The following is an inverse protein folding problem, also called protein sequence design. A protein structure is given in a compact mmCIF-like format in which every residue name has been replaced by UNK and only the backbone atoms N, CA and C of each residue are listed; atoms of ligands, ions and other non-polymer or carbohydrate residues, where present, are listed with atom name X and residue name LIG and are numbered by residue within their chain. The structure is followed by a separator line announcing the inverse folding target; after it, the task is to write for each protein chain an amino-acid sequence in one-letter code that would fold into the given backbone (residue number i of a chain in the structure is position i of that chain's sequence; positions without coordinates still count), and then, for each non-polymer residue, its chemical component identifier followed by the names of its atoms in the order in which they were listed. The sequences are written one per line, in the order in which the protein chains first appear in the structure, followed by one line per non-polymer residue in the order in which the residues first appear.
data_IF_515691846608
#
_entry.id   IF_515691846608
#
_cell.length_a   1.000
_cell.length_b   1.000
_cell.length_c   1.000
_cell.angle_alpha   90.00
_cell.angle_beta   90.00
_cell.angle_gamma   90.00
#
_symmetry.space_group_name_H-M   'P 1'
#
loop_
_entity.id
_entity.type
_entity.pdbx_description
1 polymer ?
#
# COMPACT_ATOMS: atom_id res chain seq x y z
N UNK A 1 0.63 51.36 74.99
CA UNK A 1 0.56 51.73 73.27
C UNK A 1 1.31 50.85 72.34
N UNK A 2 0.86 49.80 71.76
CA UNK A 2 -0.18 49.49 71.17
C UNK A 2 0.38 48.54 70.25
N UNK A 3 -0.79 47.16 71.28
CA UNK A 3 -1.92 46.80 70.24
C UNK A 3 -1.75 46.15 68.48
N UNK A 4 -1.59 44.67 68.53
CA UNK A 4 -1.90 43.71 67.60
C UNK A 4 -2.44 44.20 66.00
N UNK A 5 -2.76 43.33 65.51
CA UNK A 5 -2.57 41.69 64.95
C UNK A 5 -1.82 41.38 63.56
N UNK A 6 -2.63 40.55 62.57
CA UNK A 6 -1.11 39.40 62.20
C UNK A 6 -1.38 39.75 60.24
N UNK A 7 -0.48 39.64 59.86
CA UNK A 7 -0.27 39.89 58.19
C UNK A 7 -0.85 38.41 58.02
N UNK A 8 -1.72 37.90 57.52
CA UNK A 8 -2.11 36.84 56.62
C UNK A 8 -1.99 37.31 55.12
N UNK A 9 -1.45 36.99 54.31
CA UNK A 9 -0.84 37.18 52.99
C UNK A 9 -0.78 35.81 52.65
N UNK A 10 -1.46 35.03 51.78
CA UNK A 10 -2.06 34.38 51.15
C UNK A 10 -0.75 33.95 50.00
N UNK A 11 -0.75 32.34 50.03
CA UNK A 11 -0.28 31.58 49.14
C UNK A 11 -0.43 32.06 47.50
N UNK A 12 0.36 32.12 46.68
CA UNK A 12 -0.67 32.17 45.09
C UNK A 12 -1.23 30.86 45.06
N UNK A 13 -2.18 30.57 45.38
CA UNK A 13 -3.12 29.48 44.81
C UNK A 13 -2.75 29.03 43.68
N UNK A 14 -2.40 27.72 43.42
CA UNK A 14 -1.93 26.76 41.81
C UNK A 14 -3.21 27.11 41.02
N UNK A 15 -2.87 26.99 39.60
CA UNK A 15 -4.26 27.68 38.96
C UNK A 15 -4.31 26.33 38.44
N UNK A 16 -5.36 25.47 39.47
CA UNK A 16 -6.63 24.60 39.33
C UNK A 16 -7.76 24.92 37.64
N UNK A 17 -6.66 24.57 36.96
CA UNK A 17 -7.76 24.24 35.57
C UNK A 17 -6.77 23.00 34.82
N UNK A 18 -7.41 21.72 34.96
CA UNK A 18 -7.35 21.08 34.07
C UNK A 18 -7.06 21.72 32.45
N UNK A 19 -5.78 21.74 32.37
CA UNK A 19 -5.08 21.82 30.80
C UNK A 19 -4.96 20.07 30.66
N UNK A 20 -5.55 19.19 30.98
CA UNK A 20 -5.70 18.27 30.01
C UNK A 20 -5.97 18.58 28.33
N UNK A 21 -4.29 18.75 27.88
CA UNK A 21 -3.98 18.81 26.59
C UNK A 21 -3.69 17.79 26.03
N UNK A 22 -5.16 16.91 25.82
CA UNK A 22 -5.52 15.70 24.98
C UNK A 22 -4.53 16.30 23.93
N UNK A 23 -3.69 15.83 23.64
CA UNK A 23 -2.97 16.00 22.18
C UNK A 23 -3.77 14.61 21.14
N UNK A 24 -5.25 15.33 21.02
CA UNK A 24 -6.32 14.64 19.87
C UNK A 24 -5.89 15.38 18.85
N UNK A 25 -5.71 14.90 18.01
CA UNK A 25 -4.99 14.86 16.91
C UNK A 25 -4.18 14.22 15.74
N UNK A 26 -3.66 13.04 16.18
CA UNK A 26 -2.89 12.39 14.98
C UNK A 26 -4.39 11.44 14.67
N UNK A 27 -5.14 11.83 13.58
CA UNK A 27 -5.80 10.80 12.65
C UNK A 27 -5.33 9.77 12.63
N UNK A 28 -5.69 8.84 12.94
CA UNK A 28 -5.81 7.62 12.34
C UNK A 28 -5.26 7.45 10.64
N UNK A 29 -4.48 7.66 10.80
CA UNK A 29 -3.83 7.53 9.17
C UNK A 29 -4.46 6.23 8.48
N UNK A 30 -5.59 5.71 7.64
CA UNK A 30 -6.06 4.55 7.74
C UNK A 30 -5.05 4.22 7.09
N UNK A 31 -3.69 3.14 7.39
CA UNK A 31 -3.22 2.37 6.54
C UNK A 31 -4.04 1.91 5.74
N UNK A 32 -3.85 1.44 4.43
CA UNK A 32 -4.65 0.62 3.38
C UNK A 32 -3.92 -0.89 3.73
N UNK A 33 -5.13 -1.53 4.19
CA UNK A 33 -4.52 -3.05 4.36
C UNK A 33 -5.60 -3.77 3.38
N UNK A 34 -4.85 -4.51 2.49
CA UNK A 34 -5.26 -5.24 1.37
C UNK A 34 -5.36 -6.96 2.42
N UNK A 35 -6.55 -7.63 2.24
CA UNK A 35 -6.29 -9.19 2.34
C UNK A 35 -6.75 -9.73 1.28
N UNK A 36 -6.83 -10.74 0.71
CA UNK A 36 -6.75 -11.53 -0.42
C UNK A 36 -6.70 -12.72 -0.78
N UNK A 37 -6.88 -13.65 -1.54
CA UNK A 37 -6.71 -14.87 -1.91
C UNK A 37 -5.87 -15.25 -2.90
N UNK A 38 -4.72 -16.04 -2.87
CA UNK A 38 -3.31 -16.29 -3.74
C UNK A 38 -3.95 -17.10 -4.80
N UNK A 39 -3.87 -16.84 -6.15
CA UNK A 39 -3.98 -17.18 -7.25
C UNK A 39 -3.32 -17.68 -8.29
N UNK A 40 -3.24 -18.63 -9.04
CA UNK A 40 -2.41 -18.93 -10.52
C UNK A 40 -2.60 -17.83 -11.67
N UNK A 41 -1.76 -16.98 -12.35
CA UNK A 41 -2.32 -16.12 -13.40
C UNK A 41 -1.32 -17.71 -14.72
N UNK A 42 -2.04 -17.24 -16.23
CA UNK A 42 -1.64 -17.86 -17.27
C UNK A 42 0.23 -17.80 -17.37
N UNK A 43 1.22 -17.83 -16.23
CA UNK A 43 2.51 -17.65 -16.39
C UNK A 43 2.96 -16.73 -17.38
N UNK A 44 2.41 -15.47 -18.04
CA UNK A 44 3.00 -14.77 -19.24
C UNK A 44 3.67 -13.69 -18.72
N UNK A 45 3.50 -13.37 -17.82
CA UNK A 45 4.80 -11.75 -16.75
C UNK A 45 5.79 -12.08 -16.83
N UNK A 46 6.40 -13.48 -16.27
CA UNK A 46 7.49 -13.70 -16.40
C UNK A 46 8.80 -13.66 -17.19
N UNK A 47 7.85 -13.52 -18.75
CA UNK A 47 8.69 -12.90 -19.74
C UNK A 47 8.49 -12.00 -20.15
N UNK A 48 7.95 -10.60 -19.01
CA UNK A 48 8.10 -9.45 -19.48
C UNK A 48 8.84 -9.07 -17.93
N UNK A 49 7.97 -9.54 -16.56
CA UNK A 49 9.40 -9.03 -15.42
C UNK A 49 10.96 -9.38 -15.99
N UNK A 50 11.57 -10.84 -16.81
CA UNK A 50 12.49 -10.87 -16.80
C UNK A 50 13.71 -10.22 -18.12
N UNK A 51 12.59 -8.61 -18.40
CA UNK A 51 13.23 -7.77 -19.24
C UNK A 51 14.06 -6.80 -18.69
N UNK A 52 15.59 -6.81 -18.86
CA UNK A 52 16.82 -5.92 -18.11
C UNK A 52 16.31 -4.36 -17.90
N UNK A 53 15.29 -4.10 -18.55
CA UNK A 53 14.87 -2.36 -18.26
C UNK A 53 13.92 -2.50 -17.20
N UNK A 54 13.12 -3.12 -17.21
CA UNK A 54 11.99 -3.79 -15.95
C UNK A 54 13.17 -3.90 -14.75
N UNK A 55 13.72 -4.94 -14.91
CA UNK A 55 14.64 -5.22 -13.85
C UNK A 55 15.40 -4.10 -12.92
N UNK A 56 16.17 -3.22 -13.84
CA UNK A 56 17.22 -2.13 -13.01
C UNK A 56 16.09 -1.35 -12.91
N UNK A 57 14.81 -0.91 -12.93
CA UNK A 57 14.21 -0.06 -12.28
C UNK A 57 13.51 -0.65 -11.03
N UNK A 58 13.19 -1.90 -11.01
CA UNK A 58 12.79 -2.96 -9.71
C UNK A 58 13.71 -2.63 -8.85
N UNK A 59 14.94 -2.85 -9.57
CA UNK A 59 16.63 -2.88 -8.56
C UNK A 59 16.12 -1.40 -7.52
N UNK A 60 15.73 -0.40 -8.62
CA UNK A 60 15.74 0.90 -7.74
C UNK A 60 14.59 0.89 -6.67
N UNK A 61 13.55 0.38 -7.02
CA UNK A 61 12.28 0.36 -6.25
C UNK A 61 12.67 -0.57 -5.25
N UNK A 62 12.75 -1.54 -5.33
CA UNK A 62 13.13 -2.73 -4.16
C UNK A 62 14.67 -3.05 -3.53
N UNK A 63 15.80 -2.41 -4.07
CA UNK A 63 17.13 -2.40 -3.39
C UNK A 63 18.01 -3.70 -4.14
N UNK A 64 17.25 -4.17 -4.34
CA UNK A 64 17.83 -5.40 -4.98
C UNK A 64 16.78 -6.43 -6.74
N UNK A 65 17.41 -7.14 -7.32
CA UNK A 65 16.77 -7.43 -8.63
C UNK A 65 15.70 -8.27 -7.92
N UNK A 66 14.26 -8.22 -8.63
CA UNK A 66 13.23 -8.50 -8.72
C UNK A 66 12.85 -10.32 -8.76
N UNK A 67 12.68 -11.23 -8.08
CA UNK A 67 12.02 -12.56 -9.14
C UNK A 67 11.56 -12.28 -9.96
N UNK A 68 11.35 -12.60 -11.50
CA UNK A 68 10.97 -12.75 -12.62
C UNK A 68 9.70 -13.43 -12.90
N UNK A 69 8.78 -12.96 -11.95
CA UNK A 69 7.14 -13.03 -11.70
C UNK A 69 6.17 -12.23 -10.82
N UNK A 70 5.18 -12.71 -10.87
CA UNK A 70 4.33 -11.98 -10.04
C UNK A 70 3.40 -12.75 -9.20
N UNK A 71 3.25 -12.88 -7.86
CA UNK A 71 2.44 -13.25 -6.98
C UNK A 71 0.81 -12.62 -7.44
N UNK A 72 -0.06 -13.52 -7.49
CA UNK A 72 -1.23 -12.58 -7.62
C UNK A 72 -2.19 -12.88 -6.74
N UNK A 73 -2.90 -11.96 -6.56
CA UNK A 73 -3.49 -12.04 -5.13
C UNK A 73 -5.25 -11.16 -5.63
N UNK A 74 -6.20 -11.91 -5.60
CA UNK A 74 -7.51 -11.78 -5.95
C UNK A 74 -8.14 -11.26 -4.50
N UNK A 75 -8.49 -10.08 -4.56
CA UNK A 75 -9.01 -8.91 -3.27
C UNK A 75 -10.77 -8.75 -4.29
N UNK A 76 -11.58 -8.96 -2.80
CA UNK A 76 -12.92 -8.78 -2.53
C UNK A 76 -13.54 -7.76 -2.14
N UNK A 77 -14.89 -7.10 -1.94
CA UNK A 77 -15.38 -6.47 -1.43
C UNK A 77 -14.67 -4.76 -0.92
N UNK A 78 -14.78 -4.53 0.56
CA UNK A 78 -13.74 -3.34 0.66
C UNK A 78 -11.97 -3.47 0.18
N UNK A 79 -11.69 -4.81 0.12
CA UNK A 79 -10.22 -4.98 -0.31
C UNK A 79 -10.31 -4.40 -2.04
N UNK A 80 -11.21 -4.88 -2.59
CA UNK A 80 -11.51 -4.17 -3.88
C UNK A 80 -11.54 -2.97 -3.96
N UNK A 81 -12.68 -1.98 -3.06
CA UNK A 81 -12.55 -0.79 -3.34
C UNK A 81 -11.30 -0.10 -3.05
N UNK A 82 -10.67 -0.83 -1.94
CA UNK A 82 -9.32 -0.17 -2.08
C UNK A 82 -8.21 0.14 -2.67
N UNK A 83 -7.75 -1.56 -3.48
CA UNK A 83 -7.44 -1.24 -4.82
C UNK A 83 -7.84 -0.84 -5.78
N UNK A 84 -9.08 -0.81 -6.20
CA UNK A 84 -9.59 0.32 -7.16
C UNK A 84 -8.97 1.84 -6.83
N UNK A 85 -9.15 2.23 -5.92
CA UNK A 85 -8.39 3.48 -5.71
C UNK A 85 -6.90 3.64 -5.74
N UNK A 86 -5.94 2.76 -5.30
CA UNK A 86 -5.20 2.54 -6.31
C UNK A 86 -4.73 2.58 -7.59
N UNK A 87 -5.53 1.68 -8.42
CA UNK A 87 -5.56 1.90 -9.79
C UNK A 87 -6.12 3.20 -10.40
N UNK A 88 -7.27 3.97 -9.49
CA UNK A 88 -7.77 5.20 -10.14
C UNK A 88 -6.29 6.03 -9.76
N UNK A 89 -5.54 6.11 -9.12
CA UNK A 89 -4.13 7.30 -8.52
C UNK A 89 -3.22 6.76 -9.51
N UNK A 90 -3.20 5.49 -10.18
CA UNK A 90 -1.76 4.70 -10.76
C UNK A 90 -2.09 5.42 -12.61
N UNK A 91 -3.47 6.31 -12.46
CA UNK A 91 -4.54 6.26 -13.99
C UNK A 91 -5.05 4.98 -14.65
N UNK A 92 -5.35 4.39 -14.35
CA UNK A 92 -6.35 3.61 -15.05
C UNK A 92 -7.61 3.63 -14.81
N UNK A 93 -8.23 3.51 -15.92
CA UNK A 93 -9.68 3.98 -15.94
C UNK A 93 -10.66 2.32 -15.37
N UNK A 94 -11.40 2.29 -14.43
CA UNK A 94 -11.92 1.10 -13.84
C UNK A 94 -13.26 1.23 -14.52
N UNK A 95 -13.71 1.56 -15.64
CA UNK A 95 -14.81 1.31 -16.40
C UNK A 95 -15.88 0.11 -16.22
N UNK A 96 -14.68 -0.96 -15.95
CA UNK A 96 -15.50 -2.64 -16.18
C UNK A 96 -15.94 -2.74 -14.77
N UNK A 97 -15.96 -1.50 -13.48
CA UNK A 97 -16.11 -2.14 -12.17
C UNK A 97 -17.51 -1.29 -11.70
N UNK A 98 -18.00 -1.90 -11.33
CA UNK A 98 -19.83 -1.32 -10.73
C UNK A 98 -19.54 -0.34 -10.24
N UNK A 99 -20.78 0.88 -10.57
CA UNK A 99 -20.69 2.44 -10.35
C UNK A 99 -20.48 2.63 -8.89
N UNK A 100 -21.11 1.60 -7.48
CA UNK A 100 -20.69 1.76 -6.27
C UNK A 100 -19.74 1.38 -5.84
N UNK A 101 -18.59 0.38 -6.18
CA UNK A 101 -17.69 0.52 -6.11
C UNK A 101 -16.57 1.44 -6.30
N UNK A 102 -16.74 1.91 -7.54
CA UNK A 102 -15.98 3.19 -8.11
C UNK A 102 -16.63 4.32 -7.09
N UNK A 103 -17.36 4.67 -7.00
CA UNK A 103 -17.73 5.95 -6.26
C UNK A 103 -17.07 5.52 -4.65
N UNK A 104 -17.07 4.45 -4.26
CA UNK A 104 -16.31 4.25 -2.46
C UNK A 104 -15.13 4.25 -3.03
N UNK A 105 -14.96 4.30 -4.23
CA UNK A 105 -12.75 4.08 -4.25
C UNK A 105 -12.62 5.69 -4.10
N UNK A 106 -13.61 6.82 -4.14
CA UNK A 106 -13.05 7.94 -4.47
C UNK A 106 -13.02 8.73 -2.85
N UNK A 107 -13.37 8.14 -2.08
CA UNK A 107 -13.48 8.41 -0.89
C UNK A 107 -12.46 7.69 0.01
N UNK A 108 -11.76 6.65 -0.62
CA UNK A 108 -10.17 5.75 0.04
C UNK A 108 -9.02 7.54 0.01
N UNK A 109 -8.75 7.46 1.03
CA UNK A 109 -7.21 7.93 1.57
C UNK A 109 -5.94 7.56 0.96
N UNK A 110 -6.03 8.05 -0.47
CA UNK A 110 -4.86 7.24 -1.09
C UNK A 110 -3.18 8.26 -0.84
N UNK A 111 -3.31 8.97 -0.86
CA UNK A 111 -2.83 10.36 -0.61
C UNK A 111 -1.12 10.64 0.53
N UNK A 112 -1.37 9.45 1.02
CA UNK A 112 -0.03 9.13 1.97
C UNK A 112 1.13 7.85 1.16
N UNK A 113 0.31 7.44 0.06
CA UNK A 113 1.46 6.16 -0.39
C UNK A 113 1.68 6.72 -1.92
N UNK A 114 3.36 6.62 -1.64
CA UNK A 114 4.29 6.94 -2.89
C UNK A 114 3.79 5.75 -3.94
N UNK A 115 2.93 6.63 -5.02
CA UNK A 115 3.41 6.16 -6.37
C UNK A 115 4.39 6.20 -7.27
N UNK A 116 5.25 4.85 -7.56
CA UNK A 116 6.35 4.86 -8.50
C UNK A 116 6.19 4.27 -9.71
N UNK A 117 6.54 5.31 -10.77
CA UNK A 117 6.48 5.27 -12.04
C UNK A 117 7.39 3.91 -12.33
N UNK A 118 7.28 2.63 -13.11
CA UNK A 118 7.85 1.61 -13.81
C UNK A 118 7.44 1.96 -15.33
N UNK A 119 9.00 2.19 -16.00
CA UNK A 119 8.79 3.06 -17.36
C UNK A 119 8.66 2.06 -18.20
N UNK A 120 7.68 2.03 -19.52
CA UNK A 120 7.66 0.65 -20.71
C UNK A 120 9.27 1.49 -21.62
N UNK A 121 9.37 0.80 -22.53
CA UNK A 121 10.06 1.02 -23.46
C UNK A 121 10.14 0.01 -24.79
N UNK A 122 10.57 0.81 -25.76
CA UNK A 122 10.83 0.21 -26.78
C UNK A 122 12.01 -0.83 -27.48
N UNK A 123 11.59 -1.75 -27.85
CA UNK A 123 12.57 -2.63 -28.92
C UNK A 123 11.94 -3.42 -30.05
N UNK A 124 12.72 -3.34 -30.83
CA UNK A 124 12.61 -4.20 -32.21
C UNK A 124 11.07 -3.19 -33.10
N UNK A 125 10.69 -2.21 -33.09
CA UNK A 125 9.48 -1.10 -33.66
C UNK A 125 8.19 -1.68 -32.51
N UNK A 126 8.20 -2.59 -31.61
CA UNK A 126 7.50 -3.19 -30.20
C UNK A 126 7.38 -2.25 -29.03
N UNK A 127 6.34 -2.02 -28.88
CA UNK A 127 6.20 -1.21 -27.56
C UNK A 127 5.75 -2.01 -26.46
N UNK A 128 6.53 -2.18 -25.29
CA UNK A 128 6.41 -2.56 -24.00
C UNK A 128 6.05 -1.22 -22.89
N UNK A 129 4.73 -1.79 -22.44
CA UNK A 129 3.65 -1.23 -21.38
C UNK A 129 4.50 -0.97 -20.52
N UNK A 130 4.14 0.58 -19.29
CA UNK A 130 4.73 0.69 -18.07
C UNK A 130 4.15 -0.52 -17.46
N UNK A 131 4.06 0.56 -15.59
CA UNK A 131 3.45 -0.04 -14.85
C UNK A 131 3.65 1.03 -13.43
N UNK A 132 2.22 0.78 -12.60
CA UNK A 132 3.02 1.91 -11.92
C UNK A 132 3.14 0.69 -10.11
N UNK A 133 3.84 1.49 -9.22
CA UNK A 133 4.19 0.35 -7.86
C UNK A 133 3.86 1.52 -6.85
N UNK A 134 3.40 0.55 -5.96
CA UNK A 134 3.58 1.32 -4.38
C UNK A 134 4.09 0.11 -3.85
N UNK A 135 5.08 0.12 -2.85
CA UNK A 135 5.93 0.19 -1.44
C UNK A 135 4.70 -0.72 -1.06
N UNK A 136 5.10 -1.74 -0.57
CA UNK A 136 4.23 -2.82 0.39
C UNK A 136 5.22 -3.72 1.10
N UNK A 137 4.14 -4.35 2.16
CA UNK A 137 4.68 -5.50 3.18
C UNK A 137 3.60 -6.98 2.63
N UNK A 138 3.87 -7.75 2.20
CA UNK A 138 3.27 -8.85 2.34
C UNK A 138 3.39 -9.95 3.74
N UNK A 139 2.02 -10.19 4.08
CA UNK A 139 1.91 -11.20 6.08
C UNK A 139 1.13 -12.33 5.63
N UNK A 140 1.98 -13.31 5.94
CA UNK A 140 1.04 -14.46 6.44
C UNK A 140 1.85 -15.21 7.26
N UNK A 141 1.02 -15.09 8.84
CA UNK A 141 0.90 -15.70 9.73
C UNK A 141 2.23 -14.98 10.71
N UNK A 142 3.12 -15.48 10.96
CA UNK A 142 4.18 -14.29 11.51
C UNK A 142 4.89 -14.41 10.91
N UNK A 143 5.17 -14.16 9.32
CA UNK A 143 5.91 -13.64 8.38
C UNK A 143 5.88 -13.00 7.64
N UNK A 144 6.76 -11.80 7.32
CA UNK A 144 6.81 -10.63 6.91
C UNK A 144 7.80 -10.41 5.46
N UNK A 145 7.36 -10.35 4.68
CA UNK A 145 8.72 -10.07 3.42
C UNK A 145 7.89 -8.74 2.93
N UNK A 146 9.24 -7.66 2.10
CA UNK A 146 8.81 -6.60 1.90
C UNK A 146 8.62 -7.05 0.13
N UNK A 147 7.87 -6.36 -0.50
CA UNK A 147 7.37 -6.16 -1.83
C UNK A 147 6.72 -5.08 -2.71
N UNK A 148 6.28 -4.90 -3.85
CA UNK A 148 5.42 -3.94 -3.79
C UNK A 148 4.03 -4.67 -5.07
N UNK A 149 3.29 -3.05 -4.33
CA UNK A 149 2.27 -3.61 -5.72
C UNK A 149 2.71 -3.07 -7.00
N UNK A 150 2.19 -4.44 -7.93
CA UNK A 150 2.38 -3.54 -9.38
C UNK A 150 1.50 -3.70 -10.08
N UNK A 151 0.89 -2.82 -10.77
CA UNK A 151 -0.56 -2.09 -11.26
C UNK A 151 0.07 -2.10 -13.07
N UNK A 152 -0.12 -2.84 -13.89
CA UNK A 152 0.37 -2.68 -14.99
C UNK A 152 -0.57 -1.89 -16.15
N UNK A 153 0.44 -1.05 -16.87
CA UNK A 153 -0.72 -0.37 -17.76
C UNK A 153 -1.91 -0.81 -18.69
N UNK A 154 -1.55 -2.42 -18.79
CA UNK A 154 -2.62 -3.03 -19.87
C UNK A 154 -2.68 -4.26 -19.00
N UNK A 155 -3.28 -4.13 -18.42
CA UNK A 155 -4.19 -5.23 -17.62
C UNK A 155 -5.74 -5.20 -17.44
N UNK A 156 -6.09 -6.49 -17.68
CA UNK A 156 -7.55 -6.66 -17.69
C UNK A 156 -8.16 -7.43 -16.07
N UNK A 157 -7.36 -8.11 -15.61
CA UNK A 157 -8.06 -8.16 -14.22
C UNK A 157 -8.01 -7.42 -13.54
N UNK A 158 -9.52 -7.09 -12.98
CA UNK A 158 -9.44 -5.59 -11.94
C UNK A 158 -9.76 -6.09 -10.47
N UNK A 159 -9.35 -7.24 -10.27
CA UNK A 159 -9.89 -7.68 -8.63
C UNK A 159 -8.53 -8.84 -8.36
N UNK A 160 -7.06 -8.74 -9.34
CA UNK A 160 -6.06 -9.44 -9.29
C UNK A 160 -5.11 -7.55 -8.71
N UNK A 161 -4.47 -8.38 -7.34
CA UNK A 161 -3.42 -7.94 -7.07
C UNK A 161 -2.49 -8.61 -7.81
N UNK A 162 -1.36 -7.66 -8.37
CA UNK A 162 -0.16 -8.70 -8.64
C UNK A 162 1.45 -7.64 -7.76
N UNK A 163 2.21 -8.82 -7.19
CA UNK A 163 3.27 -8.50 -6.47
C UNK A 163 4.63 -8.60 -7.46
N UNK A 164 5.29 -7.98 -6.84
CA UNK A 164 6.70 -8.31 -7.26
C UNK A 164 7.43 -7.86 -5.84
N UNK A 165 8.28 -9.08 -5.78
CA UNK A 165 9.30 -8.86 -4.83
C UNK A 165 10.72 -9.90 -5.26
N UNK A 166 11.79 -8.90 -4.33
CA UNK A 166 13.19 -9.98 -4.90
C UNK A 166 13.38 -11.17 -4.94
N UNK A 167 12.46 -11.69 -3.38
CA UNK A 167 12.30 -13.27 -3.53
C UNK A 167 10.78 -13.99 -4.22
N UNK A 168 10.96 -15.36 -4.23
CA UNK A 168 9.82 -15.96 -4.65
C UNK A 168 9.16 -16.35 -3.73
N UNK A 169 7.88 -15.33 -3.72
CA UNK A 169 6.98 -15.66 -2.92
C UNK A 169 5.86 -16.53 -1.98
N UNK A 170 6.09 -17.32 -3.47
CA UNK A 170 5.58 -18.58 -3.19
C UNK A 170 6.47 -19.84 -2.34
N UNK A 171 7.70 -19.61 -2.68
CA UNK A 171 8.70 -20.46 -1.78
C UNK A 171 8.98 -19.98 -0.20
N UNK A 172 8.85 -19.19 -0.41
CA UNK A 172 9.41 -17.89 0.47
C UNK A 172 8.30 -18.01 1.84
N UNK A 173 6.86 -17.95 2.19
CA UNK A 173 6.21 -18.16 2.36
C UNK A 173 5.40 -19.40 2.56
N UNK A 174 5.65 -20.24 1.18
CA UNK A 174 4.77 -21.34 1.54
C UNK A 174 3.21 -21.58 1.35
N UNK A 175 3.61 -20.91 -0.50
CA UNK A 175 1.89 -20.41 -0.78
C UNK A 175 1.40 -20.74 -1.53
N UNK A 176 0.41 -21.63 -1.53
CA UNK A 176 -0.28 -22.47 -2.78
C UNK A 176 -1.41 -21.47 -3.18
N UNK A 177 -2.31 -21.76 -4.39
CA UNK A 177 -3.88 -21.25 -4.84
C UNK A 177 -4.57 -21.56 -3.55
N UNK A 178 -5.18 -20.28 -3.34
CA UNK A 178 -6.42 -20.72 -2.39
C UNK A 178 -6.07 -19.97 -0.69
N UNK A 179 -4.91 -19.58 -0.86
CA UNK A 179 -4.43 -19.50 0.95
C UNK A 179 -4.07 -17.68 0.60
N UNK A 180 -5.00 -17.11 1.98
CA UNK A 180 -4.90 -15.98 2.53
C UNK A 180 -3.98 -15.31 2.85
N UNK A 181 -3.78 -13.86 2.34
CA UNK A 181 -2.46 -13.24 2.80
C UNK A 181 -3.28 -11.54 3.14
N UNK A 182 -2.15 -10.94 4.25
CA UNK A 182 -2.51 -9.39 3.83
C UNK A 182 -1.68 -8.67 3.62
N UNK A 183 -1.69 -7.70 3.08
CA UNK A 183 -0.99 -6.54 2.81
C UNK A 183 -1.09 -5.41 3.02
N UNK A 184 0.03 -4.80 3.15
CA UNK A 184 0.59 -3.21 4.35
C UNK A 184 0.73 -2.36 3.08
N UNK A 185 0.36 -1.28 2.67
CA UNK A 185 1.57 -0.17 2.05
C UNK A 185 1.66 0.24 2.64
N UNK A 186 3.04 0.99 2.22
CA UNK A 186 4.09 1.74 3.09
C UNK A 186 3.97 2.99 2.54
N UNK A 187 3.88 3.87 3.94
CA UNK A 187 3.42 5.58 3.74
C UNK A 187 4.55 6.29 3.68
N UNK A 188 4.59 7.63 2.87
CA UNK A 188 5.57 8.62 3.28
C UNK A 188 5.55 9.48 4.43
#
# INVERSE_FOLDING_TARGET
MGSCPPGFLSIPQAPDRCDARLEEGEARRRLVYLSGVVGSGLGRAQVFMAQPHYQDQFRTLLGATAWPGTLNVTVEGNDLVEYIALRQLAGLDTLDVDDEVRQSAKDVDTGTFPLHRIRGFLRDGVSFGGASAFLATITVDDQAVPCAVLIPDLTRHIDVVELISTEFLRERLSLNDGDRITLSLSTS
#
